data_IF_523699438723
#
_entry.id   IF_523699438723
#
_cell.length_a   1.000
_cell.length_b   1.000
_cell.length_c   1.000
_cell.angle_alpha   90.00
_cell.angle_beta   90.00
_cell.angle_gamma   90.00
#
_symmetry.space_group_name_H-M   'P 1'
#
loop_
_entity.id
_entity.type
_entity.pdbx_description
1 polymer ?
#
# COMPACT_ATOMS: atom_id res chain seq x y z
N UNK A 1 -35.55 -37.66 -30.29
CA UNK A 1 -34.62 -36.59 -30.19
C UNK A 1 -34.87 -35.26 -29.46
N UNK A 2 -34.65 -35.48 -28.06
CA UNK A 2 -35.39 -34.30 -27.25
C UNK A 2 -34.37 -34.91 -25.96
N UNK A 3 -33.48 -34.00 -25.70
CA UNK A 3 -32.63 -34.24 -24.24
C UNK A 3 -31.49 -33.59 -24.55
N UNK A 4 -30.95 -32.88 -25.70
CA UNK A 4 -29.54 -32.35 -25.58
C UNK A 4 -29.72 -30.89 -25.16
N UNK A 5 -30.61 -30.26 -25.07
CA UNK A 5 -30.48 -28.43 -25.26
C UNK A 5 -30.71 -28.27 -23.51
N UNK A 6 -31.33 -29.00 -22.53
CA UNK A 6 -31.15 -28.52 -21.18
C UNK A 6 -29.83 -29.03 -20.83
N UNK A 7 -29.09 -29.68 -20.91
CA UNK A 7 -27.42 -30.19 -20.14
C UNK A 7 -27.04 -29.26 -20.63
N UNK A 8 -26.71 -28.24 -21.87
CA UNK A 8 -26.18 -27.19 -21.79
C UNK A 8 -26.12 -25.63 -21.86
N UNK A 9 -27.67 -25.49 -21.30
CA UNK A 9 -27.64 -24.77 -20.25
C UNK A 9 -27.52 -24.92 -19.28
N UNK A 10 -27.31 -25.78 -18.41
CA UNK A 10 -27.47 -25.84 -17.22
C UNK A 10 -25.58 -26.73 -16.87
N UNK A 11 -25.14 -26.82 -17.96
CA UNK A 11 -23.49 -26.99 -18.24
C UNK A 11 -22.87 -25.77 -18.36
N UNK A 12 -23.29 -24.70 -18.81
CA UNK A 12 -22.67 -23.30 -19.34
C UNK A 12 -23.12 -22.29 -17.92
N UNK A 13 -24.06 -22.56 -16.77
CA UNK A 13 -24.09 -22.23 -15.82
C UNK A 13 -23.01 -22.43 -14.68
N UNK A 14 -23.64 -24.19 -14.77
CA UNK A 14 -21.95 -24.29 -13.59
C UNK A 14 -20.63 -24.17 -14.14
N UNK A 15 -20.76 -23.98 -15.33
CA UNK A 15 -19.00 -23.88 -15.80
C UNK A 15 -18.78 -22.23 -15.39
N UNK A 16 -19.96 -20.83 -15.37
CA UNK A 16 -20.14 -20.00 -15.08
C UNK A 16 -19.61 -19.45 -13.28
N UNK A 17 -20.56 -20.84 -12.44
CA UNK A 17 -20.36 -20.88 -11.17
C UNK A 17 -18.85 -20.97 -10.74
N UNK A 18 -18.14 -22.01 -11.72
CA UNK A 18 -17.04 -22.84 -11.31
C UNK A 18 -15.81 -21.58 -11.63
N UNK A 19 -15.85 -21.22 -12.52
CA UNK A 19 -15.35 -19.24 -12.93
C UNK A 19 -15.01 -18.77 -11.54
N UNK A 20 -16.58 -17.94 -11.70
CA UNK A 20 -16.62 -17.24 -10.47
C UNK A 20 -16.30 -17.16 -9.14
N UNK A 21 -16.42 -18.73 -8.85
CA UNK A 21 -15.79 -19.42 -6.99
C UNK A 21 -14.15 -19.52 -7.81
N UNK A 22 -13.45 -19.82 -8.42
CA UNK A 22 -12.24 -19.62 -8.90
C UNK A 22 -11.54 -18.62 -8.45
N UNK A 23 -12.29 -17.30 -8.91
CA UNK A 23 -11.51 -16.27 -8.78
C UNK A 23 -12.00 -15.49 -7.94
N UNK A 24 -12.89 -15.80 -7.00
CA UNK A 24 -13.03 -15.57 -5.80
C UNK A 24 -12.01 -16.33 -4.75
N UNK A 25 -11.96 -17.12 -4.87
CA UNK A 25 -10.89 -17.92 -4.19
C UNK A 25 -9.18 -17.09 -4.38
N UNK A 26 -8.78 -16.99 -5.85
CA UNK A 26 -7.49 -16.75 -6.22
C UNK A 26 -7.77 -15.17 -5.84
N UNK A 27 -8.42 -14.01 -6.19
CA UNK A 27 -8.88 -12.87 -4.91
C UNK A 27 -8.33 -13.14 -3.63
N UNK A 28 -8.84 -13.36 -2.94
CA UNK A 28 -8.59 -14.09 -1.58
C UNK A 28 -7.27 -14.51 -1.18
N UNK A 29 -6.93 -15.32 -2.00
CA UNK A 29 -5.36 -15.60 -1.49
C UNK A 29 -4.20 -14.54 -2.10
N UNK A 30 -4.95 -13.62 -2.79
CA UNK A 30 -3.89 -12.30 -3.07
C UNK A 30 -4.05 -11.37 -2.22
N UNK A 31 -5.24 -11.22 -1.57
CA UNK A 31 -5.51 -10.33 -0.38
C UNK A 31 -4.78 -10.61 0.70
N UNK A 32 -5.10 -11.80 0.82
CA UNK A 32 -3.86 -12.44 2.19
C UNK A 32 -2.34 -12.27 2.15
N UNK A 33 -2.08 -12.21 0.58
CA UNK A 33 -0.34 -12.33 0.56
C UNK A 33 -0.48 -10.54 0.21
N UNK A 34 -1.32 -9.66 0.23
CA UNK A 34 -0.81 -8.32 -0.09
C UNK A 34 -1.43 -7.54 1.38
N UNK A 35 -1.96 -8.29 2.15
CA UNK A 35 -1.63 -7.87 3.72
C UNK A 35 -1.10 -8.44 4.11
N UNK A 36 0.25 -8.87 4.13
CA UNK A 36 1.17 -8.92 4.63
C UNK A 36 3.09 -8.08 4.53
N UNK A 37 2.71 -7.19 3.75
CA UNK A 37 3.30 -6.47 3.22
C UNK A 37 3.32 -4.13 3.69
N UNK A 38 2.48 -4.64 5.10
CA UNK A 38 2.43 -3.28 5.75
C UNK A 38 2.51 -3.56 7.47
N UNK A 39 2.92 -4.57 7.72
CA UNK A 39 3.26 -4.98 9.15
C UNK A 39 4.40 -5.05 9.99
N UNK A 40 4.56 -3.57 9.16
CA UNK A 40 6.37 -3.11 9.70
C UNK A 40 5.89 -1.62 10.57
N UNK A 41 6.04 -1.90 12.04
CA UNK A 41 5.52 -0.37 12.80
C UNK A 41 4.26 -0.35 12.91
N UNK A 42 3.01 -0.70 12.86
CA UNK A 42 2.14 -0.17 13.44
C UNK A 42 1.89 -0.05 15.40
N UNK A 43 3.62 0.81 15.55
CA UNK A 43 3.36 1.59 16.83
C UNK A 43 2.23 2.57 16.09
N UNK A 44 1.25 2.71 16.52
CA UNK A 44 0.26 3.89 16.67
C UNK A 44 0.68 4.63 18.20
N UNK A 45 1.64 5.67 17.57
CA UNK A 45 1.87 6.90 17.99
C UNK A 45 0.70 7.73 17.04
N UNK A 46 -0.72 7.20 17.90
CA UNK A 46 -1.97 8.06 18.01
C UNK A 46 -1.81 9.52 18.53
N UNK A 47 -1.05 10.23 17.25
CA UNK A 47 -1.14 12.18 16.97
C UNK A 47 -1.74 11.65 15.43
N UNK A 48 -2.84 12.19 15.62
CA UNK A 48 -3.46 12.22 14.47
C UNK A 48 -2.83 13.86 13.62
N UNK A 49 -2.34 13.47 12.46
CA UNK A 49 -1.99 14.49 11.69
C UNK A 49 -2.72 13.96 10.20
N UNK A 50 -3.46 14.19 9.98
CA UNK A 50 -4.26 14.17 8.72
C UNK A 50 -2.91 13.64 7.60
N UNK A 51 -3.23 12.48 6.51
CA UNK A 51 -2.55 11.83 5.79
C UNK A 51 -2.67 12.74 4.91
N UNK A 52 -2.01 13.83 5.18
CA UNK A 52 -1.99 15.33 3.58
C UNK A 52 -0.32 14.90 3.80
N UNK A 53 0.21 14.37 2.78
CA UNK A 53 1.45 14.41 2.19
C UNK A 53 2.27 15.68 2.46
N UNK A 54 3.45 15.76 2.79
CA UNK A 54 4.03 16.75 2.69
C UNK A 54 4.20 17.40 1.51
N UNK A 55 4.91 18.95 1.11
CA UNK A 55 5.05 19.42 0.09
C UNK A 55 6.24 18.92 -0.37
N UNK A 56 6.61 19.16 -1.86
CA UNK A 56 8.30 19.08 -2.29
C UNK A 56 8.99 19.12 -1.61
N UNK A 57 8.74 20.79 -0.69
CA UNK A 57 9.82 21.07 -0.06
C UNK A 57 9.63 21.36 1.63
N UNK A 58 10.08 20.53 2.51
CA UNK A 58 9.49 20.48 3.74
C UNK A 58 10.76 21.49 4.22
N UNK A 59 9.92 22.53 5.42
CA UNK A 59 11.04 23.30 6.41
C UNK A 59 10.71 21.96 7.56
N UNK A 60 12.36 21.97 7.81
CA UNK A 60 12.88 20.81 8.94
C UNK A 60 12.37 21.68 10.43
N UNK A 61 12.22 20.99 11.07
CA UNK A 61 12.09 21.52 12.60
C UNK A 61 13.51 20.87 13.22
N UNK A 62 13.56 22.01 14.56
CA UNK A 62 14.22 21.16 15.76
C UNK A 62 14.57 19.59 15.84
N UNK A 63 15.49 19.51 15.81
CA UNK A 63 15.81 17.69 16.11
C UNK A 63 15.30 16.96 15.28
N UNK A 64 15.04 17.52 14.59
CA UNK A 64 14.77 16.47 13.17
C UNK A 64 15.32 15.58 12.52
N UNK A 65 15.07 14.44 11.69
CA UNK A 65 15.94 13.97 10.81
C UNK A 65 15.44 13.69 9.45
N UNK A 66 16.05 13.30 8.16
CA UNK A 66 15.36 12.60 6.98
C UNK A 66 14.44 11.74 7.17
N UNK A 67 14.77 10.63 8.41
CA UNK A 67 14.14 9.58 8.58
C UNK A 67 12.88 9.34 9.47
N UNK A 68 13.24 10.79 10.25
CA UNK A 68 12.05 11.06 10.64
C UNK A 68 10.86 12.14 9.95
N UNK A 69 10.97 12.66 8.84
CA UNK A 69 10.44 13.18 8.48
C UNK A 69 9.63 12.74 7.07
N UNK A 70 10.84 11.91 6.64
CA UNK A 70 10.08 10.35 5.34
C UNK A 70 8.66 9.37 6.33
N UNK A 71 8.61 9.67 7.92
CA UNK A 71 7.89 8.84 8.32
C UNK A 71 6.68 9.84 8.46
N UNK A 72 6.57 10.87 8.77
CA UNK A 72 5.89 12.19 8.61
C UNK A 72 5.11 12.58 7.44
N UNK A 73 6.09 12.66 6.10
CA UNK A 73 5.75 12.88 5.40
C UNK A 73 4.79 11.36 4.43
N UNK A 74 5.38 10.18 3.95
CA UNK A 74 4.87 8.77 3.81
C UNK A 74 5.79 9.04 3.13
N UNK A 75 7.15 9.27 2.95
CA UNK A 75 7.91 9.47 1.66
C UNK A 75 9.60 8.52 1.90
N UNK A 76 9.46 7.12 1.86
CA UNK A 76 10.59 6.51 1.94
C UNK A 76 11.84 6.73 1.03
N UNK A 77 11.88 7.48 -0.01
CA UNK A 77 13.02 7.75 -1.03
C UNK A 77 13.58 8.87 -0.74
N UNK A 78 12.78 9.55 0.14
CA UNK A 78 13.85 11.12 0.59
C UNK A 78 15.15 11.00 0.67
N UNK A 79 16.01 10.39 1.57
CA UNK A 79 17.05 9.94 1.46
C UNK A 79 17.99 10.18 -0.09
N UNK A 80 17.31 9.45 -1.19
CA UNK A 80 17.99 9.37 -2.18
C UNK A 80 16.96 10.67 -3.32
N UNK A 81 15.77 11.39 -2.83
CA UNK A 81 15.83 12.67 -3.54
C UNK A 81 16.68 13.55 -2.94
N UNK A 82 17.36 13.63 -2.32
CA UNK A 82 18.22 14.76 -1.24
C UNK A 82 19.57 13.91 -1.36
N UNK A 83 20.63 13.71 -2.79
CA UNK A 83 21.61 13.45 -2.65
C UNK A 83 22.64 14.27 -2.22
N UNK A 84 22.58 15.70 -2.09
CA UNK A 84 23.26 16.75 -1.25
C UNK A 84 23.56 16.68 0.17
N UNK A 85 22.50 15.52 0.66
CA UNK A 85 22.80 15.20 2.00
C UNK A 85 23.25 14.05 2.54
N UNK A 86 24.70 13.94 2.76
CA UNK A 86 25.62 13.03 3.00
C UNK A 86 24.86 11.76 4.16
N UNK A 87 25.08 12.34 5.21
CA UNK A 87 24.44 12.03 6.60
C UNK A 87 22.84 12.42 6.63
N UNK A 88 22.26 11.51 7.13
CA UNK A 88 20.16 11.59 7.16
C UNK A 88 20.21 12.38 8.65
N UNK A 89 21.16 12.68 9.30
CA UNK A 89 20.96 13.45 10.37
C UNK A 89 21.38 14.90 10.68
N UNK A 90 22.05 15.26 9.23
CA UNK A 90 22.64 16.42 8.95
C UNK A 90 21.48 17.67 8.21
N UNK A 91 20.38 17.43 9.01
CA UNK A 91 19.75 18.46 8.66
C UNK A 91 19.18 19.30 9.64
N UNK A 92 19.07 20.94 9.14
CA UNK A 92 19.35 22.11 10.42
C UNK A 92 17.56 22.58 10.35
N UNK A 93 17.44 23.29 11.48
CA UNK A 93 15.73 24.11 11.08
C UNK A 93 16.64 25.29 9.95
N UNK A 94 15.22 25.28 9.10
CA UNK A 94 14.87 26.67 7.99
C UNK A 94 15.42 28.17 8.86
N UNK A 95 15.77 29.23 8.15
CA UNK A 95 16.18 30.41 8.36
C UNK A 95 14.78 31.43 8.04
#
# INVERSE_FOLDING_TARGET
>A
MVSVFSSTTIAEKISFCCALMMTTLLVLSCCEVGGRGSDFNFIVNQKGVMNKGCDEIYVVGEGESLHTISEKCGDPYIVEENPHINDPDDVFPGL
#
